data_IF_033852723918
#
_entry.id   IF_033852723918
#
_cell.length_a   1.000
_cell.length_b   1.000
_cell.length_c   1.000
_cell.angle_alpha   90.00
_cell.angle_beta   90.00
_cell.angle_gamma   90.00
#
_symmetry.space_group_name_H-M   'P 1'
#
loop_
_entity.id
_entity.type
_entity.pdbx_description
1 polymer ?
#
# COMPACT_ATOMS: atom_id res chain seq x y z
N UNK A 1 -24.90 -19.76 15.75
CA UNK A 1 -24.61 -18.67 14.65
C UNK A 1 -22.93 -17.77 14.73
N UNK A 2 -22.79 -17.27 14.36
CA UNK A 2 -21.52 -16.71 13.49
C UNK A 2 -21.86 -14.80 13.77
N UNK A 3 -20.92 -14.40 14.13
CA UNK A 3 -21.75 -12.84 13.88
C UNK A 3 -19.80 -11.82 13.75
N UNK A 4 -19.46 -11.82 12.73
CA UNK A 4 -17.95 -11.58 12.56
C UNK A 4 -17.64 -9.59 12.48
N UNK A 5 -17.23 -9.75 13.34
CA UNK A 5 -16.38 -8.66 13.88
C UNK A 5 -15.38 -7.39 13.53
N UNK A 6 -14.55 -8.25 12.24
CA UNK A 6 -13.51 -7.83 11.74
C UNK A 6 -13.45 -5.92 11.60
N UNK A 7 -12.55 -5.63 10.93
CA UNK A 7 -12.55 -3.91 10.74
C UNK A 7 -13.21 -3.89 8.88
N UNK A 8 -13.94 -3.22 8.74
CA UNK A 8 -14.50 -2.65 7.83
C UNK A 8 -13.74 -2.74 6.29
N UNK A 9 -12.78 -3.05 5.88
CA UNK A 9 -12.19 -2.86 4.73
C UNK A 9 -11.87 -4.32 4.05
N UNK A 10 -11.47 -4.27 2.47
CA UNK A 10 -11.45 -5.90 2.36
C UNK A 10 -10.94 -6.54 2.95
N UNK A 11 -9.25 -6.62 3.37
CA UNK A 11 -8.42 -7.28 4.02
C UNK A 11 -9.56 -7.95 5.19
N UNK A 12 -10.02 -7.20 5.87
CA UNK A 12 -10.85 -7.56 6.92
C UNK A 12 -12.32 -8.51 6.79
N UNK A 13 -12.67 -8.18 5.24
CA UNK A 13 -13.53 -9.36 4.38
C UNK A 13 -12.90 -10.78 4.34
N UNK A 14 -11.40 -10.74 3.92
CA UNK A 14 -10.73 -11.75 3.50
C UNK A 14 -10.44 -12.91 4.55
N UNK A 15 -9.97 -12.02 6.05
CA UNK A 15 -10.15 -12.75 7.48
C UNK A 15 -11.28 -13.43 8.00
N UNK A 16 -12.40 -12.22 7.56
CA UNK A 16 -14.02 -12.80 7.97
C UNK A 16 -13.85 -14.45 6.83
N UNK A 17 -13.75 -14.43 5.82
CA UNK A 17 -13.59 -15.74 4.91
C UNK A 17 -13.11 -16.67 5.53
N UNK A 18 -11.58 -16.68 5.73
CA UNK A 18 -10.94 -17.32 6.38
C UNK A 18 -11.68 -18.06 8.43
N UNK A 19 -12.06 -17.46 8.77
CA UNK A 19 -13.25 -17.71 10.00
C UNK A 19 -13.97 -18.66 9.82
N UNK A 20 -14.64 -17.91 8.58
CA UNK A 20 -15.89 -18.86 8.12
C UNK A 20 -15.62 -20.16 7.32
N UNK A 21 -14.42 -20.59 6.79
CA UNK A 21 -14.21 -21.69 6.60
C UNK A 21 -14.03 -22.50 7.16
N UNK A 22 -12.72 -22.14 8.32
CA UNK A 22 -12.69 -22.89 9.92
C UNK A 22 -13.89 -23.25 10.47
N UNK A 23 -14.81 -22.20 11.03
CA UNK A 23 -15.87 -22.67 11.47
C UNK A 23 -16.88 -23.37 10.84
N UNK A 24 -17.39 -23.13 9.45
CA UNK A 24 -17.98 -23.95 8.68
C UNK A 24 -17.52 -25.32 8.60
N UNK A 25 -15.86 -25.78 8.66
CA UNK A 25 -15.82 -27.11 8.82
C UNK A 25 -16.20 -27.40 10.07
N UNK A 26 -16.22 -27.39 11.09
CA UNK A 26 -16.83 -27.96 12.12
C UNK A 26 -18.17 -27.77 12.40
N UNK A 27 -19.44 -27.05 11.54
CA UNK A 27 -20.75 -26.87 11.72
C UNK A 27 -21.30 -26.21 10.53
N UNK A 28 -21.69 -26.93 9.93
CA UNK A 28 -22.31 -26.65 7.90
C UNK A 28 -22.86 -25.93 8.08
N UNK A 29 -24.20 -25.53 9.00
CA UNK A 29 -25.27 -25.03 9.37
C UNK A 29 -25.04 -24.21 10.01
N UNK A 30 -23.99 -23.28 10.32
CA UNK A 30 -23.71 -22.19 10.92
C UNK A 30 -24.36 -20.56 9.94
N UNK A 31 -25.38 -20.27 10.67
CA UNK A 31 -26.07 -18.82 10.27
C UNK A 31 -24.71 -17.66 10.32
N UNK A 32 -24.38 -17.37 9.35
CA UNK A 32 -22.92 -16.16 9.43
C UNK A 32 -23.40 -15.18 8.93
N UNK A 33 -22.83 -14.06 10.10
CA UNK A 33 -23.29 -12.60 10.19
C UNK A 33 -22.13 -11.79 9.79
N UNK A 34 -22.32 -10.51 9.25
CA UNK A 34 -21.57 -9.18 9.45
C UNK A 34 -21.81 -8.17 9.77
N UNK A 35 -21.40 -7.99 10.79
CA UNK A 35 -21.51 -6.43 11.28
C UNK A 35 -20.80 -5.34 10.93
N UNK A 36 -21.62 -4.61 10.71
CA UNK A 36 -20.62 -3.71 9.64
C UNK A 36 -20.50 -2.00 10.90
N UNK A 37 -19.10 -1.16 10.80
CA UNK A 37 -18.98 -0.19 11.51
C UNK A 37 -17.83 0.32 11.40
N UNK A 38 -17.61 2.06 11.42
CA UNK A 38 -16.26 2.57 11.08
C UNK A 38 -16.00 3.39 12.05
N UNK A 39 -16.38 3.04 13.32
CA UNK A 39 -15.33 3.66 14.28
C UNK A 39 -15.74 2.99 15.60
N UNK A 40 -15.10 2.84 16.57
CA UNK A 40 -15.67 1.83 18.09
C UNK A 40 -16.26 2.85 18.93
N UNK A 41 -17.45 3.37 18.76
CA UNK A 41 -17.71 4.07 19.62
C UNK A 41 -19.65 3.51 19.51
N UNK A 42 -19.95 3.62 20.41
CA UNK A 42 -21.08 3.01 21.44
C UNK A 42 -22.26 3.13 20.48
N UNK A 43 -23.06 4.26 19.52
CA UNK A 43 -23.36 4.63 18.77
C UNK A 43 -23.47 3.61 17.58
N UNK A 44 -22.45 3.56 17.17
CA UNK A 44 -22.15 2.75 15.63
C UNK A 44 -21.99 1.51 16.16
N UNK A 45 -21.61 0.57 17.49
CA UNK A 45 -21.76 -0.76 17.76
C UNK A 45 -23.13 -1.28 17.84
N UNK A 46 -23.95 -0.51 18.22
CA UNK A 46 -25.28 -0.71 18.44
C UNK A 46 -26.24 -0.57 17.13
N UNK A 47 -25.96 0.44 16.64
CA UNK A 47 -26.47 0.51 15.20
C UNK A 47 -25.75 -0.95 14.23
N UNK A 48 -24.66 -1.36 14.23
CA UNK A 48 -24.03 -2.76 13.70
C UNK A 48 -24.94 -3.98 13.71
N UNK A 49 -25.15 -3.85 15.39
CA UNK A 49 -26.21 -5.42 15.83
C UNK A 49 -27.24 -5.37 15.49
N UNK A 50 -28.32 -4.59 15.22
CA UNK A 50 -28.76 -3.95 15.14
C UNK A 50 -29.42 -4.45 13.74
N UNK A 51 -28.24 -4.20 12.58
CA UNK A 51 -28.69 -4.59 11.23
C UNK A 51 -27.01 -5.13 10.23
N UNK A 52 -27.12 -6.25 11.23
CA UNK A 52 -26.05 -7.67 10.84
C UNK A 52 -26.70 -7.75 8.91
N UNK A 53 -25.76 -7.80 8.57
CA UNK A 53 -25.28 -7.66 6.84
C UNK A 53 -24.88 -9.42 6.71
N UNK A 54 -24.69 -10.31 5.52
CA UNK A 54 -23.76 -10.85 5.41
C UNK A 54 -22.48 -10.72 4.74
N UNK A 55 -21.42 -11.55 4.81
CA UNK A 55 -20.14 -11.26 4.57
C UNK A 55 -20.27 -10.82 3.14
N UNK A 56 -19.30 -10.24 2.57
CA UNK A 56 -19.16 -10.26 0.80
C UNK A 56 -17.89 -10.85 0.20
N UNK A 57 -18.18 -11.90 -0.21
CA UNK A 57 -17.05 -13.38 -0.69
C UNK A 57 -16.63 -12.28 -1.92
N UNK A 58 -16.85 -11.53 -3.01
CA UNK A 58 -16.42 -10.92 -3.75
C UNK A 58 -15.20 -9.39 -3.36
N UNK A 59 -15.20 -9.14 -2.26
CA UNK A 59 -14.22 -8.29 -1.39
C UNK A 59 -13.17 -9.53 -1.22
N UNK A 60 -13.38 -10.55 -0.35
CA UNK A 60 -12.53 -11.62 0.08
C UNK A 60 -11.84 -12.26 -1.30
N UNK A 61 -12.46 -12.65 -2.21
CA UNK A 61 -11.64 -13.31 -3.68
C UNK A 61 -10.93 -12.16 -4.39
N UNK A 62 -11.34 -10.69 -4.13
CA UNK A 62 -10.46 -9.58 -4.64
C UNK A 62 -9.31 -9.90 -4.33
N UNK A 63 -8.74 -9.85 -2.85
CA UNK A 63 -7.52 -10.09 -1.75
C UNK A 63 -6.95 -11.29 -1.94
N UNK A 64 -7.62 -12.21 -2.06
CA UNK A 64 -6.79 -13.57 -2.82
C UNK A 64 -6.33 -13.64 -3.96
N UNK A 65 -7.15 -12.82 -5.51
CA UNK A 65 -6.91 -12.55 -6.63
C UNK A 65 -5.10 -11.67 -5.99
N UNK A 66 -5.53 -10.87 -5.66
CA UNK A 66 -4.34 -10.12 -5.38
C UNK A 66 -3.01 -10.60 -4.74
N UNK A 67 -2.98 -11.53 -3.80
CA UNK A 67 -1.95 -11.72 -2.82
C UNK A 67 -1.38 -13.13 -3.66
N UNK A 68 -2.52 -13.78 -4.37
CA UNK A 68 -1.66 -14.69 -5.48
C UNK A 68 -0.93 -14.29 -6.67
N UNK A 69 -1.83 -13.29 -7.66
CA UNK A 69 -0.81 -12.30 -8.33
C UNK A 69 0.31 -11.58 -7.35
N UNK A 70 0.26 -11.51 -6.39
CA UNK A 70 1.70 -10.83 -5.96
C UNK A 70 2.62 -11.53 -5.60
N UNK A 71 2.54 -12.65 -5.20
CA UNK A 71 3.10 -14.18 -4.56
C UNK A 71 3.93 -14.62 -5.98
N UNK A 72 3.13 -15.09 -7.13
CA UNK A 72 3.39 -15.72 -8.53
C UNK A 72 4.79 -14.72 -9.10
N UNK A 73 4.26 -13.45 -9.59
CA UNK A 73 4.72 -12.42 -10.07
C UNK A 73 6.23 -12.21 -9.14
N UNK A 74 6.36 -11.98 -7.76
CA UNK A 74 7.57 -11.45 -7.13
C UNK A 74 8.18 -12.96 -6.53
N UNK A 75 7.58 -14.15 -6.70
CA UNK A 75 8.70 -15.28 -6.38
C UNK A 75 9.48 -15.53 -7.57
N UNK A 76 8.97 -15.69 -9.26
CA UNK A 76 9.18 -15.84 -10.15
C UNK A 76 10.19 -14.98 -10.83
N UNK A 77 9.90 -13.58 -10.60
CA UNK A 77 10.80 -12.38 -10.67
C UNK A 77 12.07 -12.37 -9.81
N UNK A 78 11.98 -12.63 -8.67
CA UNK A 78 13.14 -12.57 -7.49
C UNK A 78 13.76 -13.57 -7.20
N UNK A 79 13.66 -15.07 -7.70
CA UNK A 79 14.29 -16.27 -8.03
C UNK A 79 15.17 -15.99 -9.34
N UNK A 80 14.57 -15.60 -10.07
CA UNK A 80 15.42 -15.18 -11.52
C UNK A 80 16.28 -14.54 -11.27
N UNK A 81 15.95 -12.91 -10.93
CA UNK A 81 17.20 -12.14 -11.17
C UNK A 81 18.41 -12.84 -9.87
N UNK A 82 18.10 -13.27 -8.78
CA UNK A 82 18.99 -13.14 -7.73
C UNK A 82 19.66 -14.16 -8.08
N UNK A 83 19.41 -15.39 -8.59
CA UNK A 83 19.78 -16.82 -8.87
C UNK A 83 20.73 -16.15 -10.33
N UNK A 84 20.32 -15.37 -11.53
CA UNK A 84 20.88 -14.82 -12.61
C UNK A 84 21.94 -14.04 -12.05
N UNK A 85 21.96 -13.60 -10.93
CA UNK A 85 22.98 -12.47 -10.66
C UNK A 85 24.09 -12.44 -9.75
N UNK A 86 23.45 -13.41 -8.84
CA UNK A 86 24.42 -14.13 -7.58
C UNK A 86 25.66 -14.28 -8.20
N UNK A 87 26.12 -14.69 -9.10
CA UNK A 87 27.65 -14.79 -9.70
C UNK A 87 28.18 -13.91 -10.33
N UNK A 88 27.44 -13.46 -10.90
CA UNK A 88 27.99 -11.89 -11.83
C UNK A 88 27.98 -10.57 -11.05
N UNK A 89 27.60 -10.39 -9.78
CA UNK A 89 28.28 -9.39 -9.03
C UNK A 89 28.59 -9.67 -7.77
N UNK A 90 29.81 -9.00 -7.27
CA UNK A 90 29.93 -9.15 -5.84
C UNK A 90 29.57 -7.81 -5.06
N UNK A 91 28.17 -8.06 -4.94
CA UNK A 91 27.82 -6.72 -4.59
C UNK A 91 27.88 -6.81 -2.80
N UNK A 92 28.93 -5.96 -2.73
CA UNK A 92 29.51 -5.90 -1.03
C UNK A 92 28.37 -4.61 -0.50
N UNK A 93 27.64 -5.49 -0.28
CA UNK A 93 26.49 -4.89 0.74
C UNK A 93 26.34 -5.37 2.43
N UNK A 94 27.39 -4.47 2.83
CA UNK A 94 28.33 -4.49 4.48
C UNK A 94 28.20 -5.80 5.01
N UNK A 95 29.84 -6.52 4.57
CA UNK A 95 30.75 -7.32 6.01
C UNK A 95 29.92 -8.29 6.44
N UNK A 96 29.27 -8.63 5.70
CA UNK A 96 28.50 -10.46 6.38
C UNK A 96 28.03 -10.49 5.11
N UNK A 97 28.55 -12.11 4.97
CA UNK A 97 28.11 -12.89 3.61
C UNK A 97 26.73 -13.38 3.29
N UNK A 98 25.90 -12.15 3.59
CA UNK A 98 24.20 -12.66 3.93
C UNK A 98 24.07 -12.83 2.45
N UNK A 99 23.40 -14.11 1.63
CA UNK A 99 22.77 -14.42 0.56
C UNK A 99 22.14 -13.38 0.17
N UNK A 100 22.61 -12.50 -0.81
CA UNK A 100 21.95 -10.85 -1.25
C UNK A 100 20.43 -11.85 -2.12
N UNK A 101 19.15 -11.00 -1.92
CA UNK A 101 18.13 -11.58 -2.28
C UNK A 101 18.07 -10.18 -2.57
N UNK A 102 17.57 -10.18 -4.25
CA UNK A 102 16.97 -9.24 -5.19
C UNK A 102 15.53 -9.41 -5.48
N UNK A 103 14.60 -8.80 -4.53
CA UNK A 103 13.17 -8.77 -4.61
C UNK A 103 12.99 -7.76 -6.04
N UNK A 104 11.66 -8.79 -6.33
CA UNK A 104 10.73 -7.59 -7.92
C UNK A 104 9.52 -8.05 -7.14
N UNK A 105 8.77 -6.69 -7.01
CA UNK A 105 7.02 -6.80 -6.88
C UNK A 105 6.33 -6.06 -8.41
N UNK A 106 5.46 -6.31 -8.37
CA UNK A 106 4.74 -5.77 -9.45
C UNK A 106 4.75 -4.17 -9.05
N UNK A 107 4.41 -3.87 -7.67
CA UNK A 107 3.97 -2.33 -7.19
C UNK A 107 5.47 -2.15 -6.87
N UNK A 108 6.18 -2.46 -6.37
CA UNK A 108 7.29 -1.96 -5.53
C UNK A 108 8.22 -1.50 -6.89
N UNK A 109 7.98 -2.24 -8.11
CA UNK A 109 9.55 -2.07 -9.07
C UNK A 109 8.78 -0.34 -9.91
N UNK A 110 7.52 -0.50 -10.08
CA UNK A 110 7.31 1.05 -10.49
C UNK A 110 7.37 2.12 -9.31
N UNK A 111 7.06 1.98 -8.26
CA UNK A 111 7.17 2.40 -6.94
C UNK A 111 8.94 3.41 -6.98
N UNK A 112 9.51 2.05 -7.14
CA UNK A 112 11.45 2.52 -6.94
C UNK A 112 11.54 3.60 -8.57
N UNK A 113 11.00 3.14 -9.32
CA UNK A 113 10.93 3.95 -11.36
C UNK A 113 10.79 5.39 -10.08
N UNK A 114 9.94 5.71 -9.90
CA UNK A 114 9.41 7.14 -10.01
C UNK A 114 10.64 7.93 -9.08
N UNK A 115 11.49 7.01 -7.61
CA UNK A 115 12.65 7.50 -7.41
C UNK A 115 13.82 7.81 -7.89
N UNK A 116 14.37 6.85 -8.96
CA UNK A 116 14.96 6.70 -9.76
C UNK A 116 14.56 7.92 -11.14
N UNK A 117 13.74 8.20 -11.63
CA UNK A 117 12.95 9.06 -12.85
C UNK A 117 13.92 10.49 -12.41
N UNK A 118 13.18 10.56 -10.95
CA UNK A 118 13.48 11.83 -10.58
C UNK A 118 14.74 12.35 -9.84
N UNK A 119 15.76 11.19 -9.40
CA UNK A 119 16.87 11.15 -9.39
C UNK A 119 17.60 11.91 -10.93
N UNK A 120 17.49 10.87 -12.01
CA UNK A 120 18.18 11.50 -13.37
C UNK A 120 17.45 12.66 -13.97
N UNK A 121 16.19 13.19 -13.24
CA UNK A 121 15.52 14.39 -14.14
C UNK A 121 16.47 15.65 -13.29
N UNK A 122 16.80 15.06 -12.21
CA UNK A 122 17.73 16.34 -10.94
C UNK A 122 19.33 16.42 -12.02
N UNK A 123 19.63 15.03 -12.12
CA UNK A 123 21.01 15.03 -12.47
C UNK A 123 21.62 15.95 -13.98
N UNK A 124 20.03 15.45 -14.69
CA UNK A 124 19.65 15.83 -16.14
C UNK A 124 19.60 17.38 -16.25
N UNK A 125 19.20 18.11 -14.81
CA UNK A 125 19.19 19.34 -14.83
C UNK A 125 20.18 19.98 -15.61
N UNK A 126 20.17 20.95 -16.25
CA UNK A 126 21.16 22.53 -16.60
C UNK A 126 20.23 23.34 -15.96
N UNK A 127 20.72 24.24 -15.05
CA UNK A 127 20.38 25.81 -14.82
C UNK A 127 20.31 26.72 -15.88
N UNK A 128 19.62 27.19 -16.24
CA UNK A 128 19.29 28.37 -17.57
C UNK A 128 18.91 29.70 -16.30
N UNK A 129 20.20 30.87 -16.72
CA UNK A 129 20.48 31.93 -16.32
C UNK A 129 18.92 32.88 -16.55
N UNK A 130 17.95 33.57 -15.51
CA UNK A 130 16.90 33.92 -15.79
C UNK A 130 16.99 35.46 -15.14
N UNK A 131 16.15 36.78 -15.35
CA UNK A 131 16.27 37.90 -14.34
C UNK A 131 14.44 37.87 -14.33
N UNK A 132 14.40 38.49 -13.14
CA UNK A 132 13.33 38.95 -12.91
C UNK A 132 13.59 40.71 -11.81
N UNK A 133 12.55 41.31 -12.00
CA UNK A 133 12.49 42.73 -11.58
C UNK A 133 12.01 42.31 -10.22
N UNK A 134 12.48 42.93 -8.77
CA UNK A 134 12.26 42.71 -7.64
C UNK A 134 11.84 44.30 -7.18
N UNK A 135 10.68 44.87 -6.85
CA UNK A 135 10.48 46.01 -6.54
C UNK A 135 9.70 46.07 -4.93
N UNK A 136 10.07 46.63 -4.40
CA UNK A 136 9.67 47.09 -2.89
C UNK A 136 9.90 48.19 -2.40
N UNK A 137 8.30 48.85 -1.22
CA UNK A 137 7.87 49.99 -1.26
C UNK A 137 7.81 49.89 0.36
N UNK A 138 8.86 50.60 0.75
CA UNK A 138 8.47 50.86 2.90
C UNK A 138 8.40 52.00 2.68
N UNK A 139 6.79 51.89 3.81
CA UNK A 139 6.45 52.74 4.16
C UNK A 139 6.43 52.84 6.22
N UNK A 140 5.97 53.99 6.97
CA UNK A 140 5.61 53.90 8.15
C UNK A 140 4.78 52.52 8.52
N UNK A 141 3.92 51.90 7.86
CA UNK A 141 3.30 50.95 7.95
C UNK A 141 3.92 49.33 8.15
N UNK A 142 5.11 49.27 7.09
CA UNK A 142 5.41 48.71 6.98
C UNK A 142 6.55 48.23 5.53
N UNK A 143 6.57 47.18 5.28
CA UNK A 143 7.25 47.34 4.01
C UNK A 143 6.15 46.01 2.75
N UNK A 144 5.77 46.46 1.80
CA UNK A 144 5.43 45.91 0.59
C UNK A 144 6.13 45.51 -1.01
N UNK A 145 6.03 44.09 -1.06
CA UNK A 145 6.57 43.88 -1.97
C UNK A 145 6.11 43.09 -2.90
N UNK A 146 6.32 43.97 -4.66
CA UNK A 146 5.60 43.56 -5.57
C UNK A 146 6.42 42.76 -6.37
N UNK A 147 5.55 41.03 -6.83
CA UNK A 147 6.47 40.26 -7.47
C UNK A 147 5.78 40.59 -8.75
N UNK A 148 6.82 40.53 -9.90
CA UNK A 148 6.93 40.30 -10.88
C UNK A 148 6.49 38.83 -11.74
N UNK A 149 5.28 38.73 -12.48
CA UNK A 149 4.88 37.83 -12.87
C UNK A 149 5.39 37.44 -14.56
#
# INVERSE_FOLDING_TARGET
WLVLWLDCDREGENIAYEVVDICAGANRNLNIWRARFSALIPREIHEAVQHLARPNKLFADAVDARQEIDLRIGASFTRFQTMLLKDAFVLDVSGEERNMVLSYGPCQFPTLGFIVERFWEIQAHEPEEFWTINCSHTSDEGTASFIWM
#
